data_IF_881329430384
#
_entry.id   IF_881329430384
#
_cell.length_a   1.000
_cell.length_b   1.000
_cell.length_c   1.000
_cell.angle_alpha   90.00
_cell.angle_beta   90.00
_cell.angle_gamma   90.00
#
_symmetry.space_group_name_H-M   'P 1'
#
loop_
_entity.id
_entity.type
_entity.pdbx_description
1 polymer ?
#
# COMPACT_ATOMS: atom_id res chain seq x y z
N UNK A 1 15.72 -1.16 -16.52
CA UNK A 1 14.66 -2.04 -16.22
C UNK A 1 14.53 -2.46 -17.73
N UNK A 2 14.55 -3.28 -18.07
CA UNK A 2 14.48 -3.99 -19.66
C UNK A 2 12.88 -4.32 -19.49
N UNK A 3 12.72 -3.67 -21.47
CA UNK A 3 11.44 -3.19 -21.80
C UNK A 3 10.88 -2.07 -20.96
N UNK A 4 11.30 -1.09 -19.95
CA UNK A 4 10.57 -0.14 -19.86
C UNK A 4 10.17 1.19 -20.98
N UNK A 5 11.29 1.03 -22.34
CA UNK A 5 10.84 1.89 -23.22
C UNK A 5 9.73 1.51 -24.24
N UNK A 6 9.76 0.37 -23.91
CA UNK A 6 8.48 -0.51 -24.97
C UNK A 6 7.38 -0.02 -24.06
N UNK A 7 7.12 -0.56 -22.80
CA UNK A 7 5.54 -0.05 -22.40
C UNK A 7 5.39 1.35 -21.82
N UNK A 8 6.24 2.52 -22.15
CA UNK A 8 5.86 3.72 -22.25
C UNK A 8 5.95 4.19 -23.66
N UNK A 9 6.20 3.61 -24.49
CA UNK A 9 6.42 4.15 -26.02
C UNK A 9 5.04 5.29 -26.15
N UNK A 10 4.65 6.33 -26.77
CA UNK A 10 3.92 7.08 -26.77
C UNK A 10 2.98 6.48 -28.01
N UNK A 11 3.57 6.35 -28.79
CA UNK A 11 2.50 5.35 -30.14
C UNK A 11 1.63 4.55 -29.63
N UNK A 12 2.28 3.46 -28.63
CA UNK A 12 1.48 2.09 -28.13
C UNK A 12 0.43 2.66 -27.20
N UNK A 13 1.02 3.70 -26.60
CA UNK A 13 -0.08 4.09 -25.68
C UNK A 13 -1.27 4.83 -26.84
N UNK A 14 -0.80 5.49 -27.66
CA UNK A 14 -2.49 6.07 -27.92
C UNK A 14 -2.83 5.26 -29.01
N UNK A 15 -2.42 4.34 -29.50
CA UNK A 15 -2.91 2.99 -30.44
C UNK A 15 -3.77 2.18 -29.40
N UNK A 16 -3.39 1.80 -27.65
CA UNK A 16 -3.85 1.58 -26.64
C UNK A 16 -5.51 2.33 -26.30
N UNK A 17 -5.41 3.17 -26.05
CA UNK A 17 -6.46 4.91 -25.88
C UNK A 17 -7.20 4.44 -27.13
N UNK A 18 -7.13 4.60 -28.18
CA UNK A 18 -8.33 4.30 -28.94
C UNK A 18 -9.22 2.80 -29.28
N UNK A 19 -8.22 1.98 -29.01
CA UNK A 19 -8.82 0.30 -28.88
C UNK A 19 -9.83 0.55 -27.48
N UNK A 20 -9.51 1.41 -26.27
CA UNK A 20 -9.95 1.47 -25.21
C UNK A 20 -11.64 2.36 -25.48
N UNK A 21 -11.32 3.44 -26.39
CA UNK A 21 -12.70 4.49 -27.11
C UNK A 21 -13.42 3.06 -27.68
N UNK A 22 -13.37 2.85 -28.76
CA UNK A 22 -13.62 1.86 -29.43
C UNK A 22 -14.24 1.06 -28.79
N UNK A 23 -14.02 -0.03 -27.50
CA UNK A 23 -14.46 -0.71 -26.83
C UNK A 23 -15.52 0.07 -25.09
N UNK A 24 -14.90 0.97 -24.83
CA UNK A 24 -16.09 1.26 -24.25
C UNK A 24 -16.97 1.66 -24.86
N UNK A 25 -17.10 2.64 -25.97
CA UNK A 25 -18.53 2.64 -26.66
C UNK A 25 -19.52 1.40 -26.49
N UNK A 26 -19.18 -0.31 -26.93
CA UNK A 26 -19.99 -1.29 -26.48
C UNK A 26 -20.27 -1.53 -24.99
N UNK A 27 -19.89 -0.59 -24.19
CA UNK A 27 -20.11 -0.53 -22.54
C UNK A 27 -21.66 -0.08 -22.15
N UNK A 28 -22.65 -0.65 -21.58
CA UNK A 28 -23.56 -0.02 -20.99
C UNK A 28 -23.15 0.81 -19.78
N UNK A 29 -22.20 1.85 -20.59
CA UNK A 29 -21.92 2.73 -19.15
C UNK A 29 -21.71 4.00 -19.91
N UNK A 30 -22.17 5.55 -19.27
CA UNK A 30 -22.14 6.68 -19.75
C UNK A 30 -21.03 7.63 -18.98
N UNK A 31 -21.24 8.69 -19.38
CA UNK A 31 -20.75 9.88 -18.44
C UNK A 31 -21.38 10.21 -17.19
N UNK A 32 -22.60 9.74 -16.84
CA UNK A 32 -23.42 10.14 -15.92
C UNK A 32 -23.20 8.62 -14.95
N UNK A 33 -22.86 7.85 -15.12
CA UNK A 33 -22.55 6.49 -14.91
C UNK A 33 -21.34 5.47 -15.72
N UNK A 34 -20.24 6.56 -15.50
CA UNK A 34 -19.21 5.44 -15.75
C UNK A 34 -18.69 4.08 -15.40
N UNK A 35 -17.94 3.24 -16.00
CA UNK A 35 -17.58 2.19 -15.47
C UNK A 35 -16.25 2.67 -14.34
N UNK A 36 -16.85 2.57 -13.40
CA UNK A 36 -15.91 2.64 -12.38
C UNK A 36 -14.47 1.46 -11.77
N UNK A 37 -13.61 2.31 -11.89
CA UNK A 37 -12.50 1.64 -11.60
C UNK A 37 -11.42 1.49 -10.36
N UNK A 38 -11.63 1.07 -9.30
CA UNK A 38 -10.86 1.02 -8.47
C UNK A 38 -9.39 0.59 -8.54
N UNK A 39 -8.45 1.51 -8.33
CA UNK A 39 -7.00 1.22 -8.14
C UNK A 39 -6.69 0.71 -6.63
N UNK A 40 -5.56 0.25 -5.87
CA UNK A 40 -5.09 -0.25 -4.78
C UNK A 40 -3.41 0.13 -4.06
N UNK A 41 -3.15 1.21 -5.27
CA UNK A 41 -1.49 0.86 -5.15
C UNK A 41 -1.55 2.43 -5.06
N UNK A 42 -0.67 2.69 -4.46
CA UNK A 42 -0.14 4.38 -4.73
C UNK A 42 1.27 4.61 -5.88
N UNK A 43 1.37 3.36 -6.67
CA UNK A 43 2.33 3.76 -7.85
C UNK A 43 1.64 4.04 -8.54
N UNK A 44 0.25 3.05 -8.60
CA UNK A 44 -1.12 3.26 -10.06
C UNK A 44 -1.46 4.58 -9.90
N UNK A 45 -1.71 4.85 -8.26
CA UNK A 45 -2.20 6.20 -8.62
C UNK A 45 -1.36 7.44 -8.89
N UNK A 46 0.09 7.30 -8.65
CA UNK A 46 1.32 8.12 -8.91
C UNK A 46 1.32 8.10 -10.59
N UNK A 47 1.25 6.83 -10.98
CA UNK A 47 1.45 6.73 -12.81
C UNK A 47 0.00 7.41 -13.20
N UNK A 48 -1.10 7.58 -12.84
CA UNK A 48 -2.36 8.15 -13.03
C UNK A 48 -2.22 9.57 -13.35
N UNK A 49 -2.29 10.32 -12.25
CA UNK A 49 -1.25 11.38 -12.43
C UNK A 49 -0.92 12.13 -13.56
N UNK A 50 0.49 11.48 -13.39
CA UNK A 50 1.64 12.25 -13.56
C UNK A 50 1.52 11.77 -15.16
N UNK A 51 0.74 11.24 -15.79
CA UNK A 51 1.35 10.57 -17.36
C UNK A 51 -0.62 11.14 -17.58
N UNK A 52 -1.43 11.57 -16.77
CA UNK A 52 -2.83 12.24 -17.13
C UNK A 52 -3.64 11.37 -17.83
N UNK A 53 -3.92 10.00 -17.40
CA UNK A 53 -4.59 9.06 -17.59
C UNK A 53 -5.80 8.95 -18.02
N UNK A 54 -6.20 9.71 -17.11
CA UNK A 54 -7.41 10.14 -16.33
C UNK A 54 -8.60 11.03 -17.66
N UNK A 55 -7.70 12.02 -18.08
CA UNK A 55 -8.06 12.97 -19.21
C UNK A 55 -8.02 11.98 -20.61
N UNK A 56 -6.63 11.23 -20.75
CA UNK A 56 -6.86 10.55 -21.92
C UNK A 56 -8.21 9.24 -22.07
N UNK A 57 -8.50 8.89 -21.27
CA UNK A 57 -9.39 7.62 -20.99
C UNK A 57 -10.79 8.48 -21.64
N UNK A 58 -11.86 7.58 -22.12
CA UNK A 58 -13.07 7.28 -22.44
C UNK A 58 -13.85 8.19 -21.04
N UNK A 59 -14.57 9.41 -21.70
CA UNK A 59 -15.71 9.83 -20.35
C UNK A 59 -16.47 8.84 -19.48
N UNK A 60 -16.67 7.91 -20.43
CA UNK A 60 -17.78 6.88 -19.32
C UNK A 60 -16.59 5.63 -18.19
N UNK A 61 -15.69 6.45 -18.58
CA UNK A 61 -15.25 5.39 -17.40
C UNK A 61 -14.03 6.17 -16.83
N UNK A 62 -14.33 5.88 -15.21
CA UNK A 62 -13.61 6.73 -13.87
C UNK A 62 -12.77 5.51 -12.91
N UNK A 63 -11.38 6.38 -12.66
CA UNK A 63 -10.74 6.14 -11.77
C UNK A 63 -10.99 6.19 -10.48
N UNK A 64 -11.39 5.18 -9.22
CA UNK A 64 -11.13 5.85 -8.01
C UNK A 64 -9.91 5.08 -7.09
N UNK A 65 -9.52 6.45 -6.43
CA UNK A 65 -8.30 5.79 -5.77
C UNK A 65 -8.88 5.18 -4.22
N UNK A 66 -8.27 4.05 -4.48
CA UNK A 66 -8.84 3.47 -3.35
C UNK A 66 -7.13 3.57 -2.14
N UNK A 67 -7.50 2.71 -1.22
CA UNK A 67 -6.58 2.24 0.08
C UNK A 67 -5.01 1.88 -0.18
N UNK A 68 -4.35 2.50 -1.26
CA UNK A 68 -3.17 1.94 -1.54
C UNK A 68 -2.02 2.38 -1.13
N UNK A 69 -1.95 2.90 0.13
CA UNK A 69 -0.80 3.92 0.92
C UNK A 69 -1.13 3.42 2.28
N UNK A 70 0.36 2.55 2.68
CA UNK A 70 -0.36 1.94 3.91
C UNK A 70 0.37 2.67 5.25
N UNK A 71 0.62 3.75 4.83
CA UNK A 71 1.11 5.12 6.06
C UNK A 71 -0.09 5.91 5.80
N UNK A 72 -1.14 5.98 4.87
CA UNK A 72 -2.02 7.02 4.80
C UNK A 72 -3.22 6.12 5.49
N UNK A 73 -3.03 5.11 5.26
CA UNK A 73 -4.97 4.21 6.18
C UNK A 73 -4.30 3.98 7.68
N UNK A 74 -3.21 4.35 8.35
CA UNK A 74 -2.56 4.03 9.80
C UNK A 74 -3.70 4.98 10.22
N UNK A 75 -4.39 3.97 11.78
CA UNK A 75 -4.67 4.66 12.27
C UNK A 75 -4.33 5.69 13.54
N UNK A 76 -4.87 6.77 13.27
CA UNK A 76 -3.61 7.93 14.26
C UNK A 76 -3.61 7.43 15.67
N UNK A 77 -4.18 6.37 16.21
CA UNK A 77 -3.92 5.57 17.66
C UNK A 77 -2.68 4.78 17.54
N UNK A 78 -2.53 4.14 16.16
CA UNK A 78 -1.06 3.72 16.35
C UNK A 78 -0.03 4.73 15.99
N UNK A 79 -0.07 5.98 15.83
CA UNK A 79 0.82 6.48 15.83
C UNK A 79 1.55 6.86 16.94
N UNK A 80 -0.03 7.13 17.86
CA UNK A 80 0.64 7.38 19.23
C UNK A 80 1.34 6.51 20.12
N UNK A 81 0.76 5.10 20.15
CA UNK A 81 1.63 4.05 20.27
C UNK A 81 2.75 4.00 19.98
N UNK A 82 3.41 4.37 18.52
CA UNK A 82 5.12 4.58 18.52
C UNK A 82 5.43 5.68 18.90
N UNK A 83 5.27 6.73 19.15
CA UNK A 83 5.54 8.30 19.85
C UNK A 83 5.65 7.64 21.23
N UNK A 84 4.66 7.23 21.79
CA UNK A 84 4.50 6.47 23.40
C UNK A 84 5.76 5.00 23.17
N UNK A 85 6.11 4.25 22.73
CA UNK A 85 7.07 3.47 22.87
C UNK A 85 8.58 4.23 22.22
N UNK A 86 8.68 5.34 21.27
CA UNK A 86 10.00 5.74 21.36
C UNK A 86 10.30 6.86 22.77
N UNK A 87 9.13 7.54 23.08
CA UNK A 87 9.65 8.28 24.39
C UNK A 87 10.21 7.15 25.47
N UNK A 88 9.96 6.29 25.68
CA UNK A 88 11.24 5.44 26.64
C UNK A 88 12.60 5.59 26.40
N UNK A 89 13.18 6.47 27.28
CA UNK A 89 14.71 6.31 27.10
C UNK A 89 15.69 5.44 26.90
N UNK A 90 15.17 4.42 27.18
CA UNK A 90 16.38 2.78 26.80
C UNK A 90 15.88 2.28 25.49
N UNK A 91 15.11 3.02 24.64
CA UNK A 91 14.10 2.62 23.28
C UNK A 91 15.13 3.11 22.30
N UNK A 92 15.69 2.58 21.22
CA UNK A 92 15.82 3.08 19.95
C UNK A 92 14.80 3.33 18.64
N UNK A 93 13.99 3.76 18.63
CA UNK A 93 12.78 3.48 17.45
C UNK A 93 13.07 3.73 15.97
N UNK A 94 13.10 2.66 15.44
CA UNK A 94 13.01 2.68 14.36
C UNK A 94 12.11 2.53 13.10
N UNK A 95 11.67 3.34 11.70
CA UNK A 95 10.45 3.65 11.00
C UNK A 95 11.93 3.87 10.10
N UNK A 96 10.54 3.93 8.65
CA UNK A 96 10.75 4.47 7.33
C UNK A 96 10.30 5.95 7.44
N UNK A 97 11.44 6.64 5.94
CA UNK A 97 10.62 8.26 6.33
C UNK A 97 9.65 8.61 6.21
N UNK A 98 8.57 7.54 5.45
CA UNK A 98 7.55 8.40 5.07
C UNK A 98 6.61 8.39 6.57
N UNK A 99 6.68 7.29 7.20
CA UNK A 99 5.65 7.47 8.64
C UNK A 99 6.65 8.76 9.73
N UNK A 100 7.55 9.20 9.84
CA UNK A 100 7.96 10.45 10.17
C UNK A 100 7.53 11.67 10.21
N UNK A 101 6.44 12.19 9.51
CA UNK A 101 5.42 12.87 9.42
C UNK A 101 4.17 12.93 9.64
N UNK A 102 3.49 11.85 9.74
CA UNK A 102 2.26 11.26 10.20
C UNK A 102 1.35 11.89 11.16
N UNK A 103 0.38 12.35 11.53
CA UNK A 103 0.17 13.21 12.82
C UNK A 103 -0.50 12.05 13.29
N UNK A 104 -0.09 11.83 14.98
CA UNK A 104 -0.64 11.42 15.90
C UNK A 104 -1.45 12.37 16.96
N UNK A 105 -2.58 11.58 17.58
CA UNK A 105 -2.61 13.13 18.95
C UNK A 105 -1.61 13.90 19.38
N UNK A 106 -1.23 12.83 20.11
CA UNK A 106 0.32 13.30 20.54
C UNK A 106 2.05 14.06 19.70
N UNK A 107 1.46 14.24 18.39
CA UNK A 107 2.38 14.50 17.46
C UNK A 107 2.93 13.74 16.35
N UNK A 108 3.81 13.71 15.79
CA UNK A 108 4.57 12.99 14.95
C UNK A 108 5.25 12.17 16.01
N UNK A 109 6.24 11.43 14.73
CA UNK A 109 7.30 10.72 15.24
C UNK A 109 8.60 11.74 14.94
N UNK A 110 8.75 12.88 14.26
CA UNK A 110 9.24 13.62 14.30
C UNK A 110 9.77 14.71 14.88
N UNK A 111 8.29 15.04 15.74
CA UNK A 111 7.99 16.00 17.06
C UNK A 111 8.75 15.37 18.46
N UNK A 112 8.41 13.74 17.96
CA UNK A 112 9.11 13.16 19.37
C UNK A 112 10.32 13.31 19.15
N UNK A 113 10.89 12.86 17.76
CA UNK A 113 12.55 13.27 17.75
C UNK A 113 12.87 14.60 18.44
N UNK A 114 12.20 15.55 18.23
CA UNK A 114 12.44 16.76 18.72
C UNK A 114 12.57 17.00 19.92
N UNK A 115 11.89 16.34 20.51
CA UNK A 115 12.05 16.46 22.14
C UNK A 115 12.86 15.34 23.08
N UNK A 116 13.77 14.57 22.02
CA UNK A 116 14.40 13.92 22.76
C UNK A 116 14.43 12.34 22.64
N UNK A 117 13.63 11.95 21.93
CA UNK A 117 13.15 10.61 21.70
C UNK A 117 14.39 10.10 20.63
N UNK A 118 15.12 9.19 20.98
CA UNK A 118 16.26 8.20 19.28
C UNK A 118 15.50 7.68 18.79
N UNK A 119 14.69 8.63 17.69
CA UNK A 119 13.91 7.61 16.34
C UNK A 119 14.89 7.97 15.28
N UNK A 120 15.32 6.56 14.84
CA UNK A 120 16.19 6.50 13.65
C UNK A 120 15.44 6.25 12.35
N UNK A 121 15.56 6.95 11.23
CA UNK A 121 15.02 6.58 9.68
C UNK A 121 15.95 5.13 9.55
N UNK A 122 15.36 4.49 9.15
CA UNK A 122 15.93 3.26 8.19
C UNK A 122 15.46 3.02 6.99
N UNK A 123 15.84 2.12 6.39
CA UNK A 123 15.39 1.81 4.74
C UNK A 123 15.98 0.25 4.57
N UNK A 124 16.06 -0.51 5.78
CA UNK A 124 15.29 -1.77 6.04
C UNK A 124 15.27 -2.51 7.35
N UNK A 125 14.50 -3.25 7.60
CA UNK A 125 14.01 -3.81 9.07
C UNK A 125 15.62 -4.42 9.52
N UNK A 126 16.64 -5.28 8.70
CA UNK A 126 18.16 -5.15 8.79
C UNK A 126 18.60 -4.12 9.28
N UNK A 127 18.36 -3.21 8.95
CA UNK A 127 19.05 -2.03 9.70
C UNK A 127 19.14 -2.05 10.90
N UNK A 128 17.89 -2.12 11.11
CA UNK A 128 16.95 -1.78 12.71
C UNK A 128 17.68 -3.07 13.66
N UNK A 129 18.45 -4.42 13.18
CA UNK A 129 18.43 -5.66 13.58
C UNK A 129 19.86 -5.35 13.94
N UNK A 130 20.57 -4.72 12.77
CA UNK A 130 22.06 -4.27 12.84
C UNK A 130 22.15 -3.15 14.44
N UNK A 131 21.45 -2.93 14.04
CA UNK A 131 21.41 -1.73 15.26
C UNK A 131 21.22 -1.99 16.90
N UNK A 132 20.07 -3.00 16.82
CA UNK A 132 20.10 -4.20 18.01
C UNK A 132 21.34 -4.88 18.53
N UNK A 133 22.27 -5.48 17.01
CA UNK A 133 23.58 -5.98 17.81
C UNK A 133 24.32 -4.65 18.52
N UNK A 134 24.63 -3.97 17.64
CA UNK A 134 25.31 -2.69 17.97
C UNK A 134 25.41 -2.14 18.95
N UNK A 135 23.91 -2.07 19.96
CA UNK A 135 23.51 -1.57 21.25
C UNK A 135 22.52 -2.68 22.09
N UNK A 136 23.18 -3.35 22.54
CA UNK A 136 23.25 -4.30 23.16
C UNK A 136 22.38 -4.17 24.74
N UNK A 137 22.60 -2.76 25.32
CA UNK A 137 22.09 -2.45 26.25
C UNK A 137 20.71 -1.58 25.99
N UNK A 138 20.55 -1.49 24.69
CA UNK A 138 18.96 -0.78 24.34
C UNK A 138 18.11 -1.57 23.94
N UNK A 139 17.01 -1.10 23.64
CA UNK A 139 15.75 -1.53 23.28
C UNK A 139 15.82 -1.51 21.87
N UNK A 140 15.65 -2.10 20.55
CA UNK A 140 15.62 -1.43 19.36
C UNK A 140 14.26 -2.07 18.87
N UNK A 141 13.44 -0.80 18.68
CA UNK A 141 11.81 -1.56 18.20
C UNK A 141 11.97 -1.16 17.05
N UNK A 142 11.45 -1.89 16.11
CA UNK A 142 11.50 -1.50 14.34
C UNK A 142 9.93 -1.35 14.41
N UNK A 143 9.43 -0.02 13.94
CA UNK A 143 7.83 -0.05 13.28
C UNK A 143 7.85 -0.75 12.00
N UNK A 144 6.73 -1.63 12.10
CA UNK A 144 6.52 -2.50 11.08
C UNK A 144 5.17 -2.08 10.27
N UNK A 145 5.45 -1.70 8.96
CA UNK A 145 4.69 -0.67 8.38
C UNK A 145 4.46 -1.32 7.31
N UNK A 146 3.37 -1.64 6.47
CA UNK A 146 3.44 -1.82 4.97
C UNK A 146 2.22 -2.72 4.57
N UNK A 147 2.32 -2.93 3.85
CA UNK A 147 1.04 -4.21 2.65
C UNK A 147 2.56 -5.55 2.73
N UNK A 148 1.34 -6.50 2.30
CA UNK A 148 2.34 -7.77 2.04
C UNK A 148 4.01 -7.65 1.07
N UNK A 149 3.67 -6.56 0.26
CA UNK A 149 5.53 -6.35 -0.42
C UNK A 149 6.16 -6.24 0.85
N UNK A 150 6.26 -5.86 1.74
CA UNK A 150 7.20 -5.50 3.17
C UNK A 150 7.44 -6.79 4.28
N UNK A 151 6.01 -7.22 4.21
CA UNK A 151 6.10 -8.68 5.23
C UNK A 151 7.16 -9.50 4.93
N UNK A 152 7.53 -10.14 3.88
CA UNK A 152 8.54 -11.33 3.80
C UNK A 152 9.96 -10.63 4.41
N UNK A 153 10.45 -9.52 4.23
CA UNK A 153 11.75 -8.88 4.34
C UNK A 153 11.32 -8.82 6.14
N UNK A 154 10.12 -8.49 6.77
CA UNK A 154 10.60 -8.41 8.24
C UNK A 154 10.47 -9.98 8.53
N UNK A 155 9.36 -10.91 7.87
CA UNK A 155 9.30 -11.67 8.20
C UNK A 155 11.05 -12.63 8.89
N UNK A 156 11.76 -12.64 7.43
CA UNK A 156 12.98 -13.11 7.09
C UNK A 156 13.62 -12.31 8.02
N UNK A 157 14.10 -11.14 8.68
CA UNK A 157 14.63 -10.08 9.52
C UNK A 157 14.42 -10.85 11.12
N UNK A 158 13.24 -10.90 11.31
CA UNK A 158 12.84 -11.53 12.59
C UNK A 158 13.30 -13.47 12.57
N UNK A 159 13.32 -13.94 11.80
CA UNK A 159 13.98 -15.46 11.55
C UNK A 159 15.47 -15.00 12.06
N UNK A 160 16.33 -14.36 10.99
CA UNK A 160 17.89 -13.28 11.80
C UNK A 160 18.00 -13.80 12.57
N UNK A 161 17.25 -12.68 13.17
CA UNK A 161 17.16 -12.03 14.97
C UNK A 161 17.12 -13.64 15.97
N UNK A 162 16.15 -14.30 15.46
CA UNK A 162 16.26 -15.41 16.38
C UNK A 162 17.56 -16.41 16.40
N UNK A 163 17.83 -16.50 14.80
CA UNK A 163 18.63 -17.73 14.27
C UNK A 163 20.47 -16.66 14.95
N UNK A 164 20.54 -15.86 15.43
CA UNK A 164 21.36 -14.85 16.12
C UNK A 164 20.95 -14.46 17.64
N UNK A 165 20.43 -14.90 18.20
CA UNK A 165 20.34 -14.64 19.51
C UNK A 165 19.96 -13.34 19.98
N UNK A 166 19.18 -12.70 19.50
CA UNK A 166 19.61 -10.95 19.18
C UNK A 166 18.27 -10.77 20.50
N UNK A 167 18.50 -10.59 21.74
CA UNK A 167 16.75 -10.66 22.47
C UNK A 167 16.41 -9.14 22.82
N UNK A 168 17.49 -8.19 22.16
CA UNK A 168 17.02 -6.85 22.52
C UNK A 168 16.08 -5.82 21.20
N UNK A 169 16.23 -6.73 19.99
CA UNK A 169 15.55 -6.27 18.46
C UNK A 169 13.48 -6.94 19.36
N UNK A 170 12.97 -5.72 18.89
CA UNK A 170 11.50 -6.16 19.22
C UNK A 170 10.65 -5.23 17.98
N UNK A 171 9.74 -6.09 17.65
CA UNK A 171 9.03 -5.34 16.72
C UNK A 171 7.44 -4.87 16.71
N UNK A 172 7.24 -3.83 16.33
CA UNK A 172 5.53 -3.37 16.14
C UNK A 172 5.24 -3.53 15.14
N UNK A 173 4.33 -4.59 15.09
CA UNK A 173 4.20 -5.05 13.69
C UNK A 173 2.20 -4.21 13.48
N UNK A 174 2.15 -3.05 12.19
CA UNK A 174 1.14 -2.66 12.08
C UNK A 174 1.09 -2.87 10.81
N UNK A 175 1.65 -4.12 9.85
CA UNK A 175 1.38 -4.50 8.35
C UNK A 175 -0.10 -4.67 8.31
N UNK A 176 -0.53 -4.28 7.45
CA UNK A 176 -1.88 -4.07 6.72
C UNK A 176 -1.93 -5.08 5.38
N UNK A 177 -3.06 -6.16 5.57
CA UNK A 177 -3.07 -6.86 4.91
C UNK A 177 -4.76 -6.74 3.87
N UNK A 178 -4.08 -6.37 1.85
CA UNK A 178 -4.92 -6.07 1.40
C UNK A 178 -7.00 -6.35 1.11
N UNK A 179 -6.35 -8.16 1.00
CA UNK A 179 -7.68 -8.54 0.61
C UNK A 179 -8.86 -8.53 2.01
N UNK A 180 -8.85 -8.70 3.42
CA UNK A 180 -9.69 -8.08 4.08
C UNK A 180 -9.92 -6.73 4.12
N UNK A 181 -8.88 -5.41 3.64
CA UNK A 181 -9.31 -4.14 3.14
C UNK A 181 -10.41 -4.02 2.29
N UNK A 182 -9.92 -4.73 0.85
CA UNK A 182 -10.62 -5.01 -0.10
C UNK A 182 -12.76 -6.14 0.19
N UNK A 183 -12.31 -7.10 0.66
CA UNK A 183 -14.00 -7.53 1.26
C UNK A 183 -14.64 -6.33 2.50
N UNK A 184 -13.96 -5.83 3.18
CA UNK A 184 -14.67 -4.64 4.00
C UNK A 184 -15.34 -3.41 2.95
N UNK A 185 -14.32 -3.08 2.38
CA UNK A 185 -14.79 -2.04 0.61
C UNK A 185 -16.15 -2.57 0.20
N UNK A 186 -15.99 -3.95 -0.20
CA UNK A 186 -17.20 -4.39 -1.33
C UNK A 186 -18.80 -4.65 -0.35
N UNK A 187 -18.29 -4.87 0.68
CA UNK A 187 -19.50 -5.33 1.79
C UNK A 187 -20.12 -3.77 1.92
N UNK A 188 -19.54 -2.82 1.80
CA UNK A 188 -20.38 -1.45 1.87
C UNK A 188 -21.54 -1.48 1.02
N UNK A 189 -23.52 -1.34 1.04
CA UNK A 189 -24.09 -1.25 0.26
C UNK A 189 -23.77 0.16 -0.99
N UNK A 190 -23.06 0.93 -1.01
CA UNK A 190 -23.36 1.72 -1.87
C UNK A 190 -21.54 1.60 -2.05
N UNK A 191 -20.73 1.15 -2.06
CA UNK A 191 -19.77 1.07 -2.37
C UNK A 191 -19.20 1.57 -4.10
N UNK A 192 -20.08 1.84 -5.46
CA UNK A 192 -19.82 2.12 -6.05
C UNK A 192 -18.54 1.73 -7.15
N UNK A 193 -17.99 0.39 -6.54
CA UNK A 193 -16.89 -0.28 -7.56
C UNK A 193 -17.82 -1.08 -8.38
N UNK A 194 -16.92 -0.94 -9.51
CA UNK A 194 -17.30 -1.62 -10.78
C UNK A 194 -16.29 -3.05 -10.80
N UNK A 195 -15.00 -2.42 -11.08
CA UNK A 195 -13.75 -3.37 -10.82
C UNK A 195 -12.54 -3.01 -10.27
N UNK A 196 -11.95 -3.71 -10.37
CA UNK A 196 -10.28 -3.74 -9.76
C UNK A 196 -9.27 -3.52 -10.53
N UNK A 197 -8.25 -2.51 -9.96
CA UNK A 197 -6.68 -2.43 -10.84
C UNK A 197 -6.13 -3.16 -9.32
N UNK A 198 -5.75 -4.30 -9.66
CA UNK A 198 -4.42 -5.18 -8.69
C UNK A 198 -3.68 -4.30 -8.34
N UNK A 199 -2.69 -4.44 -7.57
CA UNK A 199 -1.26 -3.53 -7.08
C UNK A 199 -0.44 -4.70 -7.39
N UNK A 200 0.48 -5.10 -8.53
CA UNK A 200 1.26 -5.39 -9.85
C UNK A 200 2.54 -6.28 -8.22
N UNK A 201 2.75 -5.27 -7.60
CA UNK A 201 3.90 -5.87 -6.31
C UNK A 201 3.34 -6.38 -5.09
N UNK A 202 1.80 -6.54 -4.64
CA UNK A 202 1.38 -7.47 -3.86
C UNK A 202 1.26 -8.67 -4.32
N UNK A 203 0.54 -8.65 -5.55
CA UNK A 203 -0.13 -9.69 -6.26
C UNK A 203 1.36 -10.79 -6.72
N UNK A 204 2.35 -10.10 -6.62
CA UNK A 204 3.94 -11.06 -6.64
C UNK A 204 3.93 -11.99 -5.56
N UNK A 205 3.84 -11.54 -4.13
CA UNK A 205 3.77 -11.84 -2.99
C UNK A 205 2.20 -12.60 -2.99
N UNK A 206 0.99 -12.35 -2.77
CA UNK A 206 -0.03 -13.30 -2.90
C UNK A 206 -0.43 -13.53 -3.58
N UNK A 207 -0.28 -14.01 -5.16
CA UNK A 207 -0.94 -14.40 -6.07
C UNK A 207 -1.40 -13.65 -6.67
N UNK A 208 -2.60 -13.84 -7.88
CA UNK A 208 -3.64 -13.82 -8.57
C UNK A 208 -4.91 -14.19 -7.57
N UNK A 209 -4.54 -14.96 -7.62
CA UNK A 209 -5.73 -16.33 -7.18
C UNK A 209 -6.41 -15.77 -5.61
N UNK A 210 -5.43 -14.62 -5.30
CA UNK A 210 -6.02 -14.34 -3.45
C UNK A 210 -7.20 -13.31 -3.94
N UNK A 211 -7.32 -12.88 -5.56
CA UNK A 211 -8.04 -11.97 -5.96
C UNK A 211 -9.77 -12.20 -6.49
N UNK A 212 -9.77 -13.93 -6.39
CA UNK A 212 -10.76 -14.45 -6.80
C UNK A 212 -11.99 -14.09 -6.04
N UNK A 213 -12.14 -14.23 -4.90
CA UNK A 213 -13.30 -14.25 -4.33
C UNK A 213 -13.92 -12.71 -4.48
N UNK A 214 -13.34 -11.71 -5.34
CA UNK A 214 -14.15 -10.02 -5.96
C UNK A 214 -15.50 -10.81 -7.00
N UNK A 215 -15.11 -11.39 -8.00
CA UNK A 215 -15.70 -12.10 -8.74
C UNK A 215 -16.73 -13.53 -8.36
N UNK A 216 -15.72 -14.06 -7.43
CA UNK A 216 -17.01 -15.10 -6.36
C UNK A 216 -18.09 -14.75 -5.73
N UNK A 217 -17.81 -14.01 -4.88
CA UNK A 217 -18.64 -13.59 -4.04
C UNK A 217 -19.59 -11.94 -4.39
N UNK A 218 -19.27 -11.18 -4.95
CA UNK A 218 -19.67 -10.06 -5.24
C UNK A 218 -20.21 -9.69 -6.97
N UNK A 219 -21.38 -9.35 -6.66
CA UNK A 219 -21.49 -8.95 -8.38
C UNK A 219 -21.36 -7.55 -8.23
N UNK A 220 -20.78 -7.69 -9.65
CA UNK A 220 -20.60 -5.23 -10.03
C UNK A 220 -22.33 -5.09 -9.67
N UNK A 221 -22.44 -4.00 -9.40
CA UNK A 221 -23.49 -3.57 -9.18
C UNK A 221 -24.49 -2.95 -10.72
N UNK A 222 -23.57 -3.22 -11.54
CA UNK A 222 -24.27 -2.81 -13.06
C UNK A 222 -24.62 -4.03 -13.56
N UNK A 223 -24.88 -5.04 -13.19
CA UNK A 223 -25.26 -6.56 -13.95
C UNK A 223 -24.35 -6.71 -15.26
N UNK A 224 -23.07 -6.42 -15.10
CA UNK A 224 -21.97 -7.07 -15.71
C UNK A 224 -21.21 -8.07 -14.55
N UNK A 225 -20.29 -9.32 -15.18
CA UNK A 225 -19.28 -9.80 -14.00
C UNK A 225 -18.23 -8.47 -14.15
N UNK A 226 -17.51 -9.34 -12.85
CA UNK A 226 -16.50 -8.43 -12.46
C UNK A 226 -15.34 -8.74 -13.80
N UNK A 227 -14.79 -7.65 -14.04
CA UNK A 227 -13.61 -7.49 -14.84
C UNK A 227 -12.42 -7.84 -14.56
N UNK A 228 -11.85 -9.45 -14.76
CA UNK A 228 -10.80 -10.02 -14.35
C UNK A 228 -9.65 -9.16 -14.85
N UNK A 229 -9.27 -8.58 -14.66
CA UNK A 229 -7.51 -7.91 -14.56
C UNK A 229 -6.23 -7.89 -13.71
N UNK A 230 -6.30 -9.20 -13.91
CA UNK A 230 -5.02 -9.27 -13.23
C UNK A 230 -3.50 -9.16 -14.16
#
# INVERSE_FOLDING_TARGET
MRFVDEYRAPEQVMQLIEHLRERAALLPYTAERPLRIMEVCGGHTHAIFKFGLDQLLPENVEFIHGPGCPVCVLPMGRIDSCVEIASHPEVIFCTFGDAMRVPGKQGSLLQAKARGADVRIVYSPMDALKLAQDNPTRKVVFFGLGFETTMPTTAITLQQAKQRDVRNFYFFCQHITLIPTLRSLLEQPDNGIDAFLAPGHVSMVIGTEAYQFIAADFSSPAGGGWIRTA
#
